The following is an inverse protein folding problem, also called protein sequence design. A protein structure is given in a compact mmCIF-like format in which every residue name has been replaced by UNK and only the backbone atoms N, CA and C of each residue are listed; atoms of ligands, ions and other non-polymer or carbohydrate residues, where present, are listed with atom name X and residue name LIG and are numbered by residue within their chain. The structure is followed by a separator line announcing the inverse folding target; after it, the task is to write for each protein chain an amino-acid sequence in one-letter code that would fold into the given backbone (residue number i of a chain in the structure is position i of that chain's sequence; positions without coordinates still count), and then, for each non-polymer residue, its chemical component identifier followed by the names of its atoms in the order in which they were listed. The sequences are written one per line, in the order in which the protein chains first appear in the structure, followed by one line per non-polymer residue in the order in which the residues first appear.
data_IF_263408780496
#
_entry.id   IF_263408780496
#
_cell.length_a   1.000
_cell.length_b   1.000
_cell.length_c   1.000
_cell.angle_alpha   90.00
_cell.angle_beta   90.00
_cell.angle_gamma   90.00
#
_symmetry.space_group_name_H-M   'P 1'
#
loop_
_entity.id
_entity.type
_entity.pdbx_description
1 polymer ?
#
# COMPACT_ATOMS: atom_id res chain seq x y z
N UNK A 1 8.23 21.30 -20.31
CA UNK A 1 8.23 19.96 -21.04
C UNK A 1 9.31 19.45 -21.29
N UNK A 2 9.73 18.14 -20.72
CA UNK A 2 11.19 17.28 -21.52
C UNK A 2 10.66 16.04 -21.77
N UNK A 3 10.49 15.75 -23.04
CA UNK A 3 10.09 14.34 -23.52
C UNK A 3 11.39 13.53 -23.72
N UNK A 4 10.96 12.33 -22.81
CA UNK A 4 12.42 11.67 -22.58
C UNK A 4 11.86 10.50 -24.13
N UNK A 5 12.57 11.39 -25.66
CA UNK A 5 12.93 10.60 -26.79
C UNK A 5 13.97 9.15 -26.73
N UNK A 6 13.01 7.75 -26.20
CA UNK A 6 14.18 6.83 -26.46
C UNK A 6 14.14 6.58 -27.94
N UNK A 7 15.22 6.64 -28.31
CA UNK A 7 15.46 6.56 -29.72
C UNK A 7 16.19 5.50 -30.56
N UNK A 8 16.35 4.42 -30.26
CA UNK A 8 16.28 3.03 -30.34
C UNK A 8 16.19 1.79 -29.29
N UNK A 9 15.32 0.99 -29.73
CA UNK A 9 15.24 -0.51 -29.31
C UNK A 9 16.22 -1.21 -29.87
N UNK A 10 17.50 -1.68 -29.33
CA UNK A 10 18.46 -3.16 -29.39
C UNK A 10 17.59 -4.11 -29.06
N UNK A 11 17.11 -5.12 -29.89
CA UNK A 11 16.45 -6.17 -29.80
C UNK A 11 17.71 -6.77 -28.67
N UNK A 12 18.04 -6.95 -27.93
CA UNK A 12 18.70 -7.74 -27.01
C UNK A 12 18.23 -8.97 -27.04
N UNK A 13 18.54 -9.94 -27.32
CA UNK A 13 18.37 -11.73 -27.09
C UNK A 13 19.32 -11.98 -25.98
N UNK A 14 18.32 -12.15 -25.03
CA UNK A 14 18.79 -12.34 -23.32
C UNK A 14 19.71 -14.37 -23.83
N UNK A 15 20.93 -14.68 -24.59
CA UNK A 15 20.98 -15.82 -24.81
C UNK A 15 21.50 -16.86 -23.74
N UNK A 16 21.84 -16.22 -22.29
CA UNK A 16 22.09 -17.27 -21.18
C UNK A 16 21.28 -16.38 -19.74
N UNK A 17 21.14 -17.20 -19.40
CA UNK A 17 20.46 -16.82 -17.48
C UNK A 17 20.88 -17.50 -16.72
N UNK A 18 21.55 -16.75 -15.56
CA UNK A 18 22.34 -17.44 -14.42
C UNK A 18 21.22 -17.14 -12.90
N UNK A 19 21.34 -17.87 -12.11
CA UNK A 19 20.64 -17.62 -10.70
C UNK A 19 21.89 -16.48 -10.40
N UNK A 20 20.84 -15.59 -9.67
CA UNK A 20 21.25 -14.17 -9.50
C UNK A 20 21.01 -12.87 -10.33
N UNK A 21 20.63 -13.41 -11.20
CA UNK A 21 20.89 -12.21 -12.77
C UNK A 21 19.90 -11.32 -12.76
N UNK A 22 19.67 -9.88 -11.94
CA UNK A 22 18.96 -9.07 -11.98
C UNK A 22 18.53 -8.89 -13.67
N UNK A 23 17.07 -8.82 -13.44
CA UNK A 23 16.46 -8.01 -14.48
C UNK A 23 15.28 -7.53 -14.85
N UNK A 24 14.96 -7.01 -15.28
CA UNK A 24 13.55 -6.51 -15.73
C UNK A 24 12.55 -7.34 -16.94
N UNK A 25 11.26 -7.31 -16.14
CA UNK A 25 10.41 -7.92 -17.55
C UNK A 25 9.27 -7.15 -16.96
N UNK A 26 8.61 -7.35 -18.65
CA UNK A 26 7.46 -6.76 -19.16
C UNK A 26 6.37 -7.11 -19.17
N UNK A 27 5.28 -7.48 -17.92
CA UNK A 27 3.72 -8.32 -18.26
C UNK A 27 2.78 -6.93 -18.72
N UNK A 28 1.68 -7.57 -19.20
CA UNK A 28 0.48 -7.09 -19.27
C UNK A 28 -0.41 -7.36 -18.02
N UNK A 29 -1.09 -6.40 -17.96
CA UNK A 29 -2.14 -6.39 -16.57
C UNK A 29 -3.50 -7.14 -17.39
N UNK A 30 -4.48 -7.28 -16.57
CA UNK A 30 -6.02 -7.54 -17.10
C UNK A 30 -6.69 -6.83 -18.05
N UNK A 31 -6.18 -5.67 -18.25
CA UNK A 31 -6.56 -4.42 -19.18
C UNK A 31 -5.97 -4.38 -20.50
N UNK A 32 -4.56 -5.05 -20.45
CA UNK A 32 -3.79 -5.62 -21.25
C UNK A 32 -2.36 -4.01 -21.35
N UNK A 33 -2.55 -3.42 -20.48
CA UNK A 33 -1.65 -2.46 -20.17
C UNK A 33 -0.23 -3.44 -19.88
N UNK A 34 0.88 -2.51 -20.29
CA UNK A 34 1.89 -3.19 -20.17
C UNK A 34 2.89 -2.06 -18.81
N UNK A 35 3.03 -3.64 -17.79
CA UNK A 35 3.47 -3.13 -16.45
C UNK A 35 5.15 -3.72 -16.55
N UNK A 36 5.98 -2.91 -15.55
CA UNK A 36 7.33 -2.98 -15.74
C UNK A 36 7.78 -4.01 -14.20
N UNK A 37 8.26 -5.16 -13.83
CA UNK A 37 8.56 -5.60 -12.58
C UNK A 37 10.25 -5.34 -13.16
N UNK A 38 10.56 -5.16 -11.84
CA UNK A 38 11.84 -5.38 -11.50
C UNK A 38 12.78 -7.20 -10.66
N UNK A 39 13.07 -7.72 -11.03
CA UNK A 39 13.64 -9.25 -10.30
C UNK A 39 14.95 -9.27 -10.44
N UNK A 40 14.91 -11.10 -9.78
CA UNK A 40 15.89 -11.89 -9.70
C UNK A 40 15.60 -13.46 -10.38
N UNK A 41 16.64 -13.72 -11.13
CA UNK A 41 16.86 -15.29 -11.17
C UNK A 41 16.98 -16.06 -10.15
N UNK A 42 15.94 -16.47 -9.65
CA UNK A 42 16.19 -17.07 -8.71
C UNK A 42 16.57 -18.91 -8.83
N UNK A 43 15.88 -19.15 -9.65
CA UNK A 43 16.31 -20.72 -10.10
C UNK A 43 15.96 -21.02 -11.41
N UNK A 44 16.82 -22.29 -11.50
CA UNK A 44 17.06 -22.67 -13.16
C UNK A 44 16.62 -24.01 -13.47
N UNK A 45 15.87 -25.03 -13.60
CA UNK A 45 15.64 -26.14 -13.84
C UNK A 45 15.59 -26.71 -15.47
N UNK A 46 16.77 -27.96 -15.55
CA UNK A 46 16.86 -28.09 -16.81
C UNK A 46 16.72 -29.26 -16.92
N UNK A 47 15.60 -30.39 -17.83
CA UNK A 47 15.33 -31.74 -17.76
C UNK A 47 16.18 -32.10 -18.94
N UNK A 48 17.06 -31.79 -19.86
CA UNK A 48 17.45 -31.92 -20.86
C UNK A 48 16.75 -31.57 -22.33
N UNK A 49 15.36 -32.28 -22.19
CA UNK A 49 14.03 -31.35 -23.33
C UNK A 49 13.66 -30.43 -22.89
N UNK A 50 13.20 -29.70 -21.29
CA UNK A 50 12.78 -28.16 -21.26
C UNK A 50 13.58 -27.69 -20.28
N UNK A 51 13.21 -26.36 -20.56
CA UNK A 51 13.91 -25.42 -19.45
C UNK A 51 12.79 -24.64 -18.90
N UNK A 52 12.88 -24.69 -17.69
CA UNK A 52 12.26 -23.57 -16.55
C UNK A 52 13.45 -22.46 -16.08
N UNK A 53 12.54 -21.58 -16.10
CA UNK A 53 13.27 -20.00 -15.09
C UNK A 53 12.21 -19.92 -14.12
N UNK A 54 12.92 -19.63 -12.75
CA UNK A 54 11.91 -19.09 -11.60
C UNK A 54 12.77 -17.80 -11.23
N UNK A 55 11.86 -16.75 -11.42
CA UNK A 55 12.14 -15.67 -11.08
C UNK A 55 11.60 -15.12 -9.77
N UNK A 56 11.90 -14.15 -9.23
CA UNK A 56 11.58 -13.24 -8.12
C UNK A 56 11.04 -12.08 -8.31
N UNK A 57 9.97 -11.59 -8.97
CA UNK A 57 9.81 -10.29 -9.49
C UNK A 57 8.94 -9.50 -8.68
N UNK A 58 9.21 -8.00 -8.98
CA UNK A 58 8.91 -7.15 -8.17
C UNK A 58 8.36 -6.16 -8.96
N UNK A 59 6.85 -5.16 -8.62
CA UNK A 59 6.34 -4.48 -8.95
C UNK A 59 5.91 -3.23 -7.93
N UNK A 60 6.05 -2.23 -8.39
CA UNK A 60 5.40 -0.56 -7.41
C UNK A 60 4.17 -0.70 -7.37
N UNK A 61 3.27 -1.62 -6.36
CA UNK A 61 1.85 -0.79 -6.85
C UNK A 61 1.64 0.86 -5.72
N UNK A 62 0.71 1.59 -5.94
CA UNK A 62 0.32 2.92 -5.36
C UNK A 62 1.63 3.02 -3.88
N UNK A 63 0.82 2.29 -3.10
CA UNK A 63 1.29 2.50 -1.89
C UNK A 63 2.10 0.89 -1.43
N UNK A 64 2.60 0.08 -2.30
CA UNK A 64 3.30 -0.95 -1.61
C UNK A 64 4.27 -1.65 -2.47
N UNK A 65 5.08 -2.67 -2.16
CA UNK A 65 5.43 -3.64 -3.38
C UNK A 65 4.38 -4.45 -3.52
N UNK A 66 4.33 -4.97 -4.59
CA UNK A 66 3.78 -6.81 -5.24
C UNK A 66 5.24 -7.32 -5.30
N UNK A 67 5.28 -8.67 -5.04
CA UNK A 67 6.23 -9.76 -5.20
C UNK A 67 5.51 -11.21 -5.73
N UNK A 68 5.97 -11.46 -6.66
CA UNK A 68 5.61 -12.62 -7.40
C UNK A 68 6.69 -13.39 -7.31
N UNK A 69 6.73 -14.67 -7.51
CA UNK A 69 7.31 -16.21 -8.10
C UNK A 69 6.73 -16.53 -9.18
N UNK A 70 7.31 -16.19 -9.79
CA UNK A 70 6.27 -17.16 -11.54
C UNK A 70 7.59 -17.96 -11.85
N UNK A 71 7.19 -19.42 -12.16
CA UNK A 71 7.90 -19.54 -12.82
C UNK A 71 7.61 -20.13 -14.80
N UNK A 72 8.47 -19.94 -15.36
CA UNK A 72 8.29 -19.81 -16.68
C UNK A 72 9.06 -21.22 -17.55
N UNK A 73 8.11 -21.96 -18.18
CA UNK A 73 8.45 -23.02 -18.73
C UNK A 73 9.02 -22.30 -20.47
N UNK A 74 9.71 -22.86 -21.16
CA UNK A 74 10.40 -22.22 -22.33
C UNK A 74 9.64 -22.22 -23.16
N UNK A 75 8.56 -22.63 -23.48
CA UNK A 75 7.01 -22.70 -24.74
C UNK A 75 6.48 -21.04 -24.68
N UNK A 76 6.65 -20.34 -23.87
CA UNK A 76 6.36 -18.47 -23.94
C UNK A 76 7.15 -17.99 -24.20
N UNK A 77 6.92 -16.79 -24.72
CA UNK A 77 7.99 -15.75 -25.09
C UNK A 77 7.79 -14.74 -23.78
N UNK A 78 9.11 -14.33 -23.03
CA UNK A 78 9.13 -13.61 -22.27
C UNK A 78 9.71 -12.32 -22.66
N UNK A 79 9.05 -11.36 -22.22
CA UNK A 79 10.15 -9.84 -22.40
C UNK A 79 10.97 -9.48 -21.37
N UNK A 80 12.00 -9.89 -21.02
CA UNK A 80 13.06 -10.12 -20.55
C UNK A 80 14.15 -8.68 -20.83
N UNK A 81 14.71 -8.21 -19.85
CA UNK A 81 15.44 -6.96 -19.88
C UNK A 81 16.51 -7.24 -19.01
N UNK A 82 17.48 -6.91 -19.51
CA UNK A 82 18.96 -7.01 -18.36
C UNK A 82 18.81 -6.04 -18.01
N UNK A 83 18.92 -5.81 -16.22
CA UNK A 83 18.62 -4.48 -15.13
C UNK A 83 20.28 -4.59 -14.47
N UNK A 84 20.68 -3.70 -14.07
CA UNK A 84 21.56 -4.09 -12.86
C UNK A 84 21.18 -4.02 -11.69
N UNK A 85 22.19 -4.53 -10.43
CA UNK A 85 22.01 -5.04 -8.80
C UNK A 85 21.59 -3.79 -7.94
N UNK A 86 22.49 -2.16 -9.18
CA UNK A 86 22.15 -0.93 -8.76
C UNK A 86 20.40 -0.45 -8.57
N UNK A 87 20.24 -1.04 -9.90
CA UNK A 87 18.52 -0.48 -10.61
C UNK A 87 17.37 -0.84 -9.54
N UNK A 88 18.06 -2.31 -9.27
CA UNK A 88 17.23 -3.45 -8.84
C UNK A 88 17.05 -2.92 -6.82
N UNK A 89 18.25 -2.93 -6.36
CA UNK A 89 17.99 -2.00 -5.05
C UNK A 89 17.83 -1.11 -5.03
N UNK A 90 17.80 0.19 -5.30
CA UNK A 90 17.11 1.37 -5.25
C UNK A 90 15.69 1.26 -5.90
N UNK A 91 14.96 0.33 -6.65
CA UNK A 91 13.58 0.11 -6.54
C UNK A 91 13.13 -0.29 -5.37
N UNK A 92 13.84 -1.50 -4.92
CA UNK A 92 13.01 -2.54 -3.94
C UNK A 92 13.55 -1.54 -2.46
N UNK A 93 14.26 -0.62 -2.07
CA UNK A 93 15.03 0.11 -1.11
C UNK A 93 13.82 1.44 -0.99
N UNK A 94 13.32 2.08 -2.05
CA UNK A 94 12.53 3.09 -2.05
C UNK A 94 10.98 2.21 -1.36
N UNK A 95 11.07 1.36 -1.52
CA UNK A 95 9.29 0.83 -1.49
C UNK A 95 9.58 0.26 -0.32
N UNK A 96 10.39 -0.50 0.25
CA UNK A 96 10.76 -1.06 1.48
C UNK A 96 10.50 0.09 2.48
N UNK A 97 11.43 1.39 2.42
CA UNK A 97 10.47 2.50 3.02
C UNK A 97 10.05 3.05 3.35
N UNK A 98 8.59 2.97 2.05
CA UNK A 98 7.11 3.07 1.46
C UNK A 98 6.43 2.29 2.34
N UNK A 99 6.86 0.87 2.24
CA UNK A 99 5.74 -0.41 3.25
C UNK A 99 6.20 -0.28 4.95
N UNK A 100 7.33 0.14 4.98
CA UNK A 100 7.67 0.28 6.43
C UNK A 100 6.38 1.53 7.31
N UNK A 101 7.03 2.68 6.45
CA UNK A 101 5.98 3.65 6.89
C UNK A 101 4.29 3.53 6.82
N UNK A 102 3.96 2.60 5.91
CA UNK A 102 2.69 2.18 5.92
C UNK A 102 2.14 1.13 7.06
N UNK A 103 3.40 0.66 7.48
CA UNK A 103 3.04 -0.28 8.47
C UNK A 103 2.64 0.60 10.13
N UNK A 104 4.34 1.41 10.02
CA UNK A 104 3.96 2.38 10.76
C UNK A 104 2.84 2.84 11.42
N UNK A 105 1.81 3.41 10.24
CA UNK A 105 0.81 3.82 10.08
C UNK A 105 -0.61 3.26 10.56
N UNK A 106 -0.49 2.19 10.02
CA UNK A 106 -1.36 0.83 10.41
C UNK A 106 -1.52 0.63 11.93
N UNK A 107 -0.46 0.55 12.12
CA UNK A 107 -0.16 0.16 13.41
C UNK A 107 -0.76 1.08 14.70
N UNK A 108 -0.49 2.32 14.13
CA UNK A 108 -0.87 3.62 15.02
C UNK A 108 -2.21 3.50 14.75
N UNK A 109 -3.44 3.44 13.63
CA UNK A 109 -4.52 3.00 13.54
C UNK A 109 -5.02 1.88 14.36
N UNK A 110 -4.57 0.89 15.31
CA UNK A 110 -4.89 -0.32 15.31
C UNK A 110 -4.95 0.25 16.86
N UNK A 111 -4.13 0.87 17.16
CA UNK A 111 -4.13 1.22 19.09
C UNK A 111 -5.53 2.12 19.22
N UNK A 112 -5.32 3.22 18.11
CA UNK A 112 -6.85 4.09 18.44
C UNK A 112 -8.05 3.29 18.14
N UNK A 113 -7.91 2.31 17.09
CA UNK A 113 -9.18 1.49 17.02
C UNK A 113 -9.65 0.39 18.35
N UNK A 114 -8.80 0.12 18.92
CA UNK A 114 -8.45 -0.77 20.15
C UNK A 114 -8.59 0.52 21.42
N UNK A 115 -8.43 1.11 21.62
CA UNK A 115 -9.15 2.57 22.28
C UNK A 115 -10.51 2.68 22.59
N UNK A 116 -11.13 2.85 21.28
CA UNK A 116 -12.65 2.84 20.41
C UNK A 116 -13.11 1.74 21.47
N UNK A 117 -12.75 0.99 20.87
CA UNK A 117 -13.39 -0.50 21.08
C UNK A 117 -13.50 -1.02 22.77
N UNK A 118 -12.36 -0.34 23.54
CA UNK A 118 -12.13 -0.58 25.20
C UNK A 118 -13.53 0.86 25.76
N UNK A 119 -13.22 2.10 25.30
CA UNK A 119 -13.98 2.60 25.54
C UNK A 119 -15.42 2.18 25.13
N UNK A 120 -15.72 2.09 24.43
CA UNK A 120 -17.09 1.48 23.95
C UNK A 120 -17.55 -0.18 25.01
N UNK A 121 -16.95 -0.31 25.38
CA UNK A 121 -17.07 -1.86 26.25
C UNK A 121 -17.15 -1.83 27.41
N UNK A 122 -15.98 -0.53 27.94
CA UNK A 122 -16.07 -0.20 29.40
C UNK A 122 -17.78 0.47 29.97
N UNK A 123 -18.12 1.16 28.59
CA UNK A 123 -19.35 1.79 28.88
C UNK A 123 -20.81 0.17 28.63
N UNK A 124 -20.81 -0.61 27.90
CA UNK A 124 -21.62 -1.50 27.73
C UNK A 124 -21.85 -2.18 29.12
N UNK A 125 -20.50 -2.87 29.50
CA UNK A 125 -19.85 -3.32 30.74
C UNK A 125 -20.71 -3.09 31.94
N UNK A 126 -20.84 -1.72 31.75
CA UNK A 126 -21.47 -1.37 33.14
C UNK A 126 -20.23 -0.77 34.27
N UNK A 127 -19.01 -0.65 33.91
CA UNK A 127 -17.79 -0.23 34.70
C UNK A 127 -18.16 1.37 34.59
N UNK A 128 -18.06 1.58 33.36
CA UNK A 128 -18.70 3.49 32.91
C UNK A 128 -19.66 3.96 33.33
N UNK A 129 -20.83 3.04 33.58
CA UNK A 129 -22.24 3.08 33.63
C UNK A 129 -22.63 4.01 35.03
N UNK A 130 -21.88 3.32 36.33
CA UNK A 130 -21.90 4.19 37.55
C UNK A 130 -21.36 5.45 37.49
N UNK A 131 -20.61 6.10 36.50
CA UNK A 131 -19.92 7.50 36.72
C UNK A 131 -21.08 8.17 35.84
N UNK A 132 -21.69 7.71 35.14
CA UNK A 132 -22.75 8.26 34.20
C UNK A 132 -23.90 9.42 35.30
N UNK A 133 -23.73 10.29 34.71
CA UNK A 133 -24.48 11.13 35.44
C UNK A 133 -25.87 11.75 34.42
N UNK A 134 -26.97 11.93 34.60
CA UNK A 134 -27.91 12.48 33.86
C UNK A 134 -27.96 13.81 33.45
N UNK A 135 -27.90 14.54 32.29
CA UNK A 135 -27.87 15.89 32.39
C UNK A 135 -29.13 16.56 32.48
N UNK A 136 -28.65 17.49 33.64
CA UNK A 136 -30.09 18.78 34.68
C UNK A 136 -29.94 19.14 33.08
N UNK A 137 -31.43 19.21 32.84
CA UNK A 137 -32.22 20.46 32.20
C UNK A 137 -33.68 20.99 32.95
N UNK A 138 -33.39 22.30 32.42
CA UNK A 138 -34.65 23.03 32.81
C UNK A 138 -35.46 23.16 32.05
N UNK A 139 -36.76 22.83 31.90
CA UNK A 139 -37.96 23.36 31.12
C UNK A 139 -38.36 24.59 30.92
N UNK A 140 -38.18 25.15 29.56
CA UNK A 140 -38.42 26.78 29.88
C UNK A 140 -39.38 26.73 28.61
N UNK A 141 -40.69 27.44 29.06
CA UNK A 141 -41.38 27.98 28.41
C UNK A 141 -40.59 29.14 27.04
N UNK A 142 -41.29 29.39 25.86
CA UNK A 142 -40.92 30.09 24.79
C UNK A 142 -40.86 31.31 25.43
N UNK A 143 -41.66 31.92 26.11
CA UNK A 143 -41.75 33.09 26.91
C UNK A 143 -40.63 33.47 27.73
N UNK A 144 -40.26 32.73 29.11
CA UNK A 144 -38.94 32.42 29.88
C UNK A 144 -37.61 32.56 29.15
N UNK A 145 -37.42 31.51 27.74
CA UNK A 145 -36.73 31.43 26.88
C UNK A 145 -36.16 33.12 26.03
N UNK A 146 -37.50 33.77 25.88
CA UNK A 146 -37.07 35.02 25.47
C UNK A 146 -36.97 36.20 26.11
N UNK A 147 -37.59 35.59 27.34
CA UNK A 147 -36.82 37.27 28.47
C UNK A 147 -35.32 36.96 28.89
N UNK A 148 -34.75 35.74 29.22
CA UNK A 148 -33.66 35.21 29.29
C UNK A 148 -32.59 35.73 28.31
N UNK A 149 -33.00 35.78 26.94
CA UNK A 149 -32.46 36.19 25.66
C UNK A 149 -32.03 37.58 25.43
N UNK A 150 -33.15 38.26 25.81
CA UNK A 150 -33.50 39.88 25.88
C UNK A 150 -32.13 40.62 27.00
N UNK A 151 -32.35 40.16 28.53
CA UNK A 151 -31.92 40.08 29.54
C UNK A 151 -30.48 39.48 29.42
N UNK A 152 -29.52 38.80 28.88
CA UNK A 152 -28.52 38.70 28.45
C UNK A 152 -27.82 39.97 27.38
N UNK A 153 -28.60 40.44 27.07
CA UNK A 153 -28.41 41.47 25.44
C UNK A 153 -28.43 43.06 26.00
N UNK A 154 -28.98 43.39 26.91
CA UNK A 154 -28.88 44.61 27.79
C UNK A 154 -27.89 44.64 29.34
N UNK A 155 -27.26 43.56 29.69
CA UNK A 155 -26.45 43.18 30.46
C UNK A 155 -24.85 43.49 29.67
N UNK A 156 -25.04 43.24 28.44
CA UNK A 156 -23.55 43.05 27.85
C UNK A 156 -23.61 44.47 27.37
N UNK A 157 -23.95 45.52 27.02
CA UNK A 157 -23.89 47.03 26.50
C UNK A 157 -24.02 48.14 27.93
#
# INVERSE_FOLDING_TARGET
TKTLIQSSANVIKITELVVGNTIKVVKTDYNNNPELYYGVVTDLINTGEKSYVQLSIYKRAYNRIESESVLYNGEKNIDIFPATPGEVREFLSEAAVAMRKSFEDKERELVEEQRKVEAVEAFVSGEKAKELTTTSFTELTQEEFSQLKQGETDASN
#
